data_IF_741886796975
#
_entry.id   IF_741886796975
#
_cell.length_a   1.000
_cell.length_b   1.000
_cell.length_c   1.000
_cell.angle_alpha   90.00
_cell.angle_beta   90.00
_cell.angle_gamma   90.00
#
_symmetry.space_group_name_H-M   'P 1'
#
loop_
_entity.id
_entity.type
_entity.pdbx_description
1 polymer ?
#
# COMPACT_ATOMS: atom_id res chain seq x y z
N UNK A 1 -23.12 2.14 5.12
CA UNK A 1 -22.20 1.94 4.04
C UNK A 1 -22.41 1.28 3.17
N UNK A 2 -21.53 1.40 2.31
CA UNK A 2 -21.28 0.99 1.06
C UNK A 2 -20.00 0.22 0.50
N UNK A 3 -20.47 -0.84 -0.22
CA UNK A 3 -19.87 -1.65 -0.76
C UNK A 3 -20.02 -1.46 -2.27
N UNK A 4 -18.98 -1.83 -3.08
CA UNK A 4 -19.03 -2.22 -4.35
C UNK A 4 -17.60 -3.02 -4.89
N UNK A 5 -18.30 -3.68 -6.12
CA UNK A 5 -17.18 -4.52 -6.45
C UNK A 5 -16.94 -4.18 -7.88
N UNK A 6 -15.80 -3.73 -8.58
CA UNK A 6 -15.45 -3.35 -9.83
C UNK A 6 -14.41 -4.76 -10.67
N UNK A 7 -14.73 -4.95 -11.73
CA UNK A 7 -14.63 -6.15 -12.42
C UNK A 7 -13.52 -4.90 -13.27
N UNK A 8 -12.17 -5.28 -13.50
CA UNK A 8 -11.22 -4.46 -14.55
C UNK A 8 -10.74 -5.85 -15.62
N UNK A 9 -11.49 -5.89 -16.80
CA UNK A 9 -10.82 -6.88 -17.73
C UNK A 9 -9.70 -6.44 -18.72
N UNK A 10 -8.27 -6.98 -18.61
CA UNK A 10 -7.38 -6.32 -19.25
C UNK A 10 -6.89 -7.69 -20.78
N UNK A 11 -8.20 -8.64 -21.05
CA UNK A 11 -7.52 -9.50 -21.81
C UNK A 11 -7.03 -8.87 -22.95
N UNK A 12 -7.44 -7.84 -23.20
CA UNK A 12 -6.93 -6.96 -24.70
C UNK A 12 -5.10 -6.99 -24.50
N UNK A 13 -5.02 -6.73 -23.39
CA UNK A 13 -3.89 -5.86 -23.16
C UNK A 13 -2.96 -6.33 -21.85
N UNK A 14 -3.03 -7.88 -21.60
CA UNK A 14 -2.52 -8.64 -20.40
C UNK A 14 -1.14 -8.11 -19.51
N UNK A 15 -0.09 -6.90 -20.39
CA UNK A 15 0.65 -6.31 -19.55
C UNK A 15 -0.11 -5.36 -18.43
N UNK A 16 -0.71 -4.52 -18.78
CA UNK A 16 -1.50 -3.58 -18.29
C UNK A 16 -1.89 -4.23 -16.96
N UNK A 17 -2.52 -5.19 -17.04
CA UNK A 17 -3.05 -5.78 -15.02
C UNK A 17 -1.80 -5.72 -14.26
N UNK A 18 -0.78 -5.78 -14.16
CA UNK A 18 0.75 -5.96 -13.68
C UNK A 18 0.68 -4.38 -13.12
N UNK A 19 0.54 -3.25 -14.29
CA UNK A 19 0.69 -2.27 -13.83
C UNK A 19 -0.21 -1.68 -13.33
N UNK A 20 -1.92 -1.82 -13.38
CA UNK A 20 -2.53 -1.67 -11.89
C UNK A 20 -2.46 -2.06 -11.15
N UNK A 21 -2.39 -3.38 -10.88
CA UNK A 21 -1.94 -4.25 -9.61
C UNK A 21 -0.92 -3.01 -8.82
N UNK A 22 0.13 -3.02 -9.70
CA UNK A 22 1.09 -1.40 -9.20
C UNK A 22 0.66 -0.27 -8.77
N UNK A 23 -0.09 0.06 -9.42
CA UNK A 23 -0.59 1.39 -9.07
C UNK A 23 -1.86 1.30 -7.79
N UNK A 24 -2.43 0.50 -7.83
CA UNK A 24 -3.52 0.29 -6.85
C UNK A 24 -2.86 0.05 -5.58
N UNK A 25 -1.95 -0.92 -5.75
CA UNK A 25 -1.08 -1.37 -4.45
C UNK A 25 -0.66 -0.08 -3.53
N UNK A 26 0.08 0.93 -4.03
CA UNK A 26 0.26 2.19 -4.06
C UNK A 26 -0.69 3.29 -3.34
N UNK A 27 -1.77 2.94 -3.95
CA UNK A 27 -2.78 3.46 -3.34
C UNK A 27 -3.16 3.32 -2.72
N UNK A 28 -3.41 1.88 -1.74
CA UNK A 28 -3.97 1.45 -0.68
C UNK A 28 -2.83 1.80 0.37
N UNK A 29 -1.68 1.49 -0.39
CA UNK A 29 -0.78 1.85 0.99
C UNK A 29 -0.98 3.09 1.52
N UNK A 30 -0.91 4.28 0.46
CA UNK A 30 -1.30 5.39 1.08
C UNK A 30 -2.75 5.81 1.71
N UNK A 31 -3.15 5.37 1.72
CA UNK A 31 -4.81 5.31 1.88
C UNK A 31 -4.76 4.89 3.14
N UNK A 32 -4.02 4.34 3.99
CA UNK A 32 -3.99 3.82 4.92
C UNK A 32 -2.65 3.96 5.80
N UNK A 33 -1.79 4.83 5.15
CA UNK A 33 -0.72 5.93 5.86
C UNK A 33 -1.16 6.28 7.01
N UNK A 34 -0.60 6.01 8.28
CA UNK A 34 -0.85 7.41 9.34
C UNK A 34 0.39 6.86 10.68
N UNK A 35 0.35 8.23 11.34
CA UNK A 35 1.00 8.31 12.21
C UNK A 35 0.43 8.92 13.44
N UNK A 36 1.25 8.52 14.58
CA UNK A 36 0.90 8.90 16.31
C UNK A 36 1.46 10.52 16.34
N UNK A 37 0.46 11.56 16.31
CA UNK A 37 1.03 12.98 16.56
C UNK A 37 1.99 13.18 18.35
N UNK A 38 1.55 12.05 18.99
CA UNK A 38 2.41 12.39 20.10
C UNK A 38 3.66 11.48 20.00
N UNK A 39 3.91 11.02 18.81
CA UNK A 39 5.37 10.88 18.92
C UNK A 39 6.22 11.79 17.86
N UNK A 40 6.70 12.25 18.15
CA UNK A 40 7.41 13.17 17.40
C UNK A 40 8.12 12.95 15.88
N UNK A 41 9.12 11.45 15.97
CA UNK A 41 9.93 10.90 15.53
C UNK A 41 8.71 10.02 14.25
N UNK A 42 8.01 9.81 15.28
CA UNK A 42 7.11 9.35 14.07
C UNK A 42 6.36 9.99 12.79
N UNK A 43 5.80 11.24 13.55
CA UNK A 43 4.95 12.08 13.50
C UNK A 43 5.59 12.70 12.07
N UNK A 44 7.23 13.32 12.38
CA UNK A 44 8.19 14.41 11.42
C UNK A 44 8.41 13.06 10.07
N UNK A 45 9.33 11.60 10.77
CA UNK A 45 8.77 10.79 9.65
C UNK A 45 7.88 10.93 8.84
N UNK A 46 6.75 10.62 8.81
CA UNK A 46 5.36 10.38 8.59
C UNK A 46 5.23 11.99 7.34
N UNK A 47 5.54 13.31 7.71
CA UNK A 47 5.20 13.92 6.68
C UNK A 47 6.16 14.49 6.11
N UNK A 48 7.60 13.94 6.07
CA UNK A 48 8.94 13.92 5.05
C UNK A 48 8.53 12.85 4.17
N UNK A 49 8.09 12.20 4.38
CA UNK A 49 7.35 10.54 3.83
C UNK A 49 6.25 11.24 2.29
N UNK A 50 5.35 11.71 3.26
CA UNK A 50 4.27 12.06 2.90
C UNK A 50 5.11 13.66 1.69
N UNK A 51 5.54 14.31 2.15
CA UNK A 51 6.21 15.45 0.99
C UNK A 51 7.29 14.91 -0.22
N UNK A 52 7.44 13.52 -0.06
CA UNK A 52 8.06 12.73 -1.29
C UNK A 52 7.07 12.43 -2.04
N UNK A 53 5.80 12.02 -2.03
CA UNK A 53 4.51 11.71 -2.77
C UNK A 53 4.12 13.27 -3.23
N UNK A 54 3.95 12.55 -4.73
CA UNK A 54 3.53 13.62 -5.60
C UNK A 54 2.13 13.76 -5.59
N UNK A 55 1.35 14.69 -5.46
CA UNK A 55 0.18 15.17 -5.03
C UNK A 55 -0.54 14.69 -3.53
N UNK A 56 0.58 14.54 -2.83
CA UNK A 56 -0.17 14.08 -1.67
C UNK A 56 0.14 14.72 -0.37
N UNK A 57 -0.34 15.46 0.70
CA UNK A 57 -0.51 16.26 1.80
C UNK A 57 -0.92 15.33 2.61
N UNK A 58 -0.49 15.89 3.94
CA UNK A 58 -1.01 15.57 5.53
C UNK A 58 -1.59 15.73 5.90
N UNK A 59 -2.69 15.72 6.89
CA UNK A 59 -3.75 16.85 7.87
C UNK A 59 -3.70 15.67 8.82
N UNK A 60 -4.36 16.20 9.86
CA UNK A 60 -4.46 15.90 11.33
C UNK A 60 -6.06 15.66 11.84
N UNK A 61 -6.37 14.42 11.81
CA UNK A 61 -7.76 13.69 12.44
C UNK A 61 -7.91 13.52 13.57
N UNK A 62 -8.70 14.30 14.65
CA UNK A 62 -9.43 14.11 16.24
C UNK A 62 -10.16 13.43 16.41
N UNK A 63 -10.23 12.05 16.55
CA UNK A 63 -10.82 11.00 17.25
C UNK A 63 -10.21 10.36 18.50
N UNK A 64 -10.43 11.29 19.57
CA UNK A 64 -9.51 10.37 20.37
C UNK A 64 -7.93 10.94 20.69
N UNK A 65 -7.00 10.24 20.14
CA UNK A 65 -5.49 10.38 20.18
C UNK A 65 -5.03 10.89 19.15
N UNK A 66 -4.84 12.04 18.55
CA UNK A 66 -4.61 13.05 17.17
C UNK A 66 -3.79 11.94 16.26
N UNK A 67 -4.08 11.63 15.01
CA UNK A 67 -3.48 10.47 13.69
C UNK A 67 -3.29 11.78 13.29
N UNK A 68 -2.27 12.11 12.30
CA UNK A 68 -1.60 12.02 10.99
C UNK A 68 -2.30 10.90 9.94
N UNK A 69 -3.04 11.47 8.94
CA UNK A 69 -3.43 10.81 7.71
C UNK A 69 -2.28 11.50 6.23
N UNK A 70 -2.96 10.83 5.65
CA UNK A 70 -2.64 11.46 3.82
C UNK A 70 -4.21 11.93 3.34
N UNK A 71 -3.47 12.44 2.49
CA UNK A 71 -4.60 13.21 1.85
C UNK A 71 -4.54 13.52 0.31
N UNK A 72 -4.16 12.65 -0.69
CA UNK A 72 -4.44 12.17 -2.04
C UNK A 72 -5.04 12.90 -2.60
N UNK A 73 -4.38 13.89 -4.09
CA UNK A 73 -5.35 14.56 -4.85
C UNK A 73 -6.81 15.20 -4.14
N UNK A 74 -6.26 15.65 -3.06
CA UNK A 74 -7.91 16.31 -2.51
C UNK A 74 -8.77 15.36 -1.42
N UNK A 75 -8.63 14.29 -2.01
CA UNK A 75 -9.08 12.94 -1.27
C UNK A 75 -8.75 12.51 0.77
N UNK A 76 -9.50 12.97 1.31
CA UNK A 76 -8.35 12.59 2.47
C UNK A 76 -9.45 11.26 3.10
N UNK A 77 -8.26 10.18 3.71
CA UNK A 77 -8.23 9.35 3.88
C UNK A 77 -8.33 8.81 5.77
N UNK A 78 -8.86 8.29 6.05
CA UNK A 78 -8.92 7.90 7.22
C UNK A 78 -9.13 6.35 7.85
N UNK A 79 -8.67 5.88 8.70
CA UNK A 79 -9.45 4.49 9.26
C UNK A 79 -10.89 4.11 9.07
N UNK A 80 -11.97 5.11 9.11
CA UNK A 80 -13.31 5.19 9.18
C UNK A 80 -13.74 4.71 7.27
N UNK A 81 -12.58 5.60 6.64
CA UNK A 81 -12.84 5.92 5.10
C UNK A 81 -12.58 4.45 4.43
N UNK A 82 -12.08 3.40 4.67
CA UNK A 82 -11.41 2.42 3.64
C UNK A 82 -11.35 0.76 4.01
N UNK A 83 -11.79 0.04 3.46
CA UNK A 83 -11.09 -1.11 2.82
C UNK A 83 -11.64 -1.68 1.64
N UNK A 84 -10.39 -1.38 1.22
CA UNK A 84 -9.95 -1.96 -0.37
C UNK A 84 -9.11 -3.00 -0.10
N UNK A 85 -9.59 -3.81 -1.42
CA UNK A 85 -8.95 -5.36 -1.60
C UNK A 85 -9.08 -6.20 -2.78
N UNK A 86 -8.09 -6.73 -3.41
CA UNK A 86 -8.12 -7.27 -4.54
C UNK A 86 -8.21 -8.52 -4.72
N UNK A 87 -8.43 -8.79 -5.71
CA UNK A 87 -8.25 -10.62 -6.60
C UNK A 87 -8.16 -10.76 -7.63
N UNK A 88 -6.93 -11.10 -8.13
CA UNK A 88 -6.71 -11.80 -9.24
C UNK A 88 -6.77 -12.87 -9.63
N UNK A 89 -7.35 -13.45 -10.31
CA UNK A 89 -8.58 -14.41 -10.78
C UNK A 89 -7.73 -15.38 -12.35
N UNK A 90 -7.78 -14.66 -12.93
CA UNK A 90 -6.79 -14.77 -14.71
C UNK A 90 -5.89 -14.05 -14.93
N UNK A 91 -4.71 -13.79 -15.51
CA UNK A 91 -3.91 -12.85 -15.64
C UNK A 91 -4.58 -11.81 -16.35
N UNK A 92 -5.18 -11.42 -16.92
CA UNK A 92 -5.52 -10.01 -16.84
C UNK A 92 -7.02 -9.66 -16.40
N UNK A 93 -7.54 -10.55 -15.38
CA UNK A 93 -8.97 -10.00 -14.70
C UNK A 93 -8.56 -9.71 -13.38
N UNK A 94 -8.85 -8.75 -12.96
CA UNK A 94 -9.05 -8.24 -11.04
C UNK A 94 -10.30 -7.42 -10.68
N UNK A 95 -10.42 -7.99 -10.04
CA UNK A 95 -11.76 -8.04 -9.58
C UNK A 95 -11.39 -6.75 -7.80
N UNK A 96 -11.25 -5.54 -7.91
CA UNK A 96 -11.32 -4.79 -6.56
C UNK A 96 -12.52 -4.77 -5.89
N UNK A 97 -12.69 -4.80 -4.60
CA UNK A 97 -13.64 -4.66 -3.77
C UNK A 97 -13.26 -3.48 -2.72
N UNK A 98 -14.38 -2.51 -2.54
CA UNK A 98 -14.18 -1.28 -2.10
C UNK A 98 -15.44 -1.06 -0.92
N UNK A 99 -14.68 -0.97 -0.14
CA UNK A 99 -16.10 -0.57 1.41
C UNK A 99 -15.98 0.69 1.86
N UNK A 100 -17.04 1.75 2.02
CA UNK A 100 -17.01 3.03 3.15
C UNK A 100 -18.13 3.04 3.66
N UNK A 101 -17.88 3.88 4.87
CA UNK A 101 -18.74 4.22 5.39
C UNK A 101 -19.41 6.20 4.56
N UNK A 102 -18.42 6.60 3.90
CA UNK A 102 -18.39 7.40 2.57
C UNK A 102 -19.03 7.20 1.11
N UNK A 103 -20.36 7.52 0.85
CA UNK A 103 -20.42 7.19 -0.43
C UNK A 103 -19.82 7.47 -1.93
N UNK A 104 -19.53 9.03 -1.58
CA UNK A 104 -18.35 9.70 -2.64
C UNK A 104 -17.03 8.76 -2.50
N UNK A 105 -16.58 8.26 -1.26
CA UNK A 105 -14.93 7.39 -1.25
C UNK A 105 -14.62 6.64 -2.62
N UNK A 106 -16.07 5.50 -2.54
CA UNK A 106 -15.71 4.62 -3.77
C UNK A 106 -15.48 5.11 -5.34
N UNK A 107 -16.35 5.99 -5.39
CA UNK A 107 -16.17 6.60 -6.83
C UNK A 107 -15.11 7.38 -6.81
N UNK A 108 -14.26 8.19 -6.15
CA UNK A 108 -13.38 8.91 -5.79
C UNK A 108 -11.83 7.99 -6.06
N UNK A 109 -12.11 6.52 -5.27
CA UNK A 109 -11.34 5.98 -4.82
C UNK A 109 -11.01 5.10 -6.40
N UNK A 110 -12.15 4.42 -7.03
CA UNK A 110 -12.32 4.28 -8.49
C UNK A 110 -11.32 4.93 -9.14
N UNK A 111 -11.68 6.07 -9.28
CA UNK A 111 -11.46 6.83 -9.96
C UNK A 111 -9.82 6.86 -10.04
N UNK A 112 -9.20 7.44 -8.98
CA UNK A 112 -7.91 7.25 -8.84
C UNK A 112 -6.84 6.12 -9.20
N UNK A 113 -7.73 4.91 -8.74
CA UNK A 113 -7.17 3.81 -9.42
C UNK A 113 -6.91 3.36 -10.78
N UNK A 114 -8.32 4.00 -11.67
CA UNK A 114 -8.06 3.66 -13.04
C UNK A 114 -7.24 4.68 -13.84
N UNK A 115 -7.11 5.79 -13.34
CA UNK A 115 -6.74 7.45 -13.61
C UNK A 115 -5.33 7.22 -14.41
N UNK A 116 -4.71 7.27 -15.60
CA UNK A 116 -3.40 7.17 -15.68
C UNK A 116 -2.67 8.55 -15.29
N UNK A 117 -3.49 9.47 -15.01
CA UNK A 117 -3.18 10.90 -14.68
C UNK A 117 -2.57 10.75 -13.17
N UNK A 118 -3.41 10.18 -12.12
CA UNK A 118 -3.34 9.75 -10.86
C UNK A 118 -2.72 8.39 -10.28
N UNK A 119 -1.52 8.13 -11.30
CA UNK A 119 -0.49 7.17 -10.92
C UNK A 119 0.07 7.70 -9.74
N UNK A 120 0.07 6.95 -8.42
CA UNK A 120 1.14 7.07 -7.58
C UNK A 120 2.55 6.79 -7.70
N UNK A 121 3.56 8.67 -7.94
CA UNK A 121 4.64 8.47 -7.53
C UNK A 121 5.14 9.12 -6.32
N UNK A 122 5.73 8.10 -5.78
CA UNK A 122 6.51 8.47 -4.33
C UNK A 122 8.09 8.17 -4.57
N UNK A 123 9.11 9.02 -3.74
CA UNK A 123 10.37 9.02 -3.75
C UNK A 123 11.10 9.99 -4.46
N UNK A 124 10.00 11.05 -4.47
CA UNK A 124 9.40 12.40 -5.58
C UNK A 124 10.63 13.42 -4.49
N UNK A 125 11.44 13.93 -4.94
CA UNK A 125 12.47 15.27 -4.09
C UNK A 125 11.74 16.33 -4.75
N UNK A 126 11.18 17.29 -3.80
CA UNK A 126 10.64 18.60 -4.17
C UNK A 126 12.09 19.36 -4.96
N UNK A 127 12.36 19.92 -5.88
CA UNK A 127 13.10 21.02 -6.77
C UNK A 127 13.62 21.57 -5.63
N UNK A 128 13.23 22.12 -4.54
CA UNK A 128 13.93 23.02 -3.47
C UNK A 128 14.62 22.70 -2.32
N UNK A 129 14.47 21.19 -2.45
CA UNK A 129 15.63 20.40 -1.70
C UNK A 129 16.32 19.03 -1.93
N UNK A 130 16.93 20.19 -3.70
CA UNK A 130 17.85 19.30 -4.33
C UNK A 130 18.82 18.27 -3.81
N UNK A 131 19.49 18.59 -2.75
CA UNK A 131 20.24 18.04 -1.74
C UNK A 131 19.88 16.65 -1.29
N UNK A 132 18.34 16.52 -0.84
CA UNK A 132 17.60 15.69 -0.41
C UNK A 132 17.88 14.41 -1.05
N UNK A 133 17.92 13.12 -1.01
CA UNK A 133 17.97 11.81 -1.88
C UNK A 133 16.39 11.28 -1.21
N UNK A 134 15.57 10.32 -1.93
CA UNK A 134 14.50 9.86 -1.99
C UNK A 134 14.71 8.64 -0.55
N UNK A 135 13.62 9.18 0.32
CA UNK A 135 13.50 7.92 1.45
C UNK A 135 13.67 6.64 1.37
N UNK A 136 14.88 6.11 1.78
CA UNK A 136 15.54 4.92 1.95
C UNK A 136 14.12 3.34 1.59
N UNK A 137 12.93 4.19 2.53
CA UNK A 137 11.54 3.33 2.62
C UNK A 137 10.99 3.24 1.29
N UNK A 138 11.09 4.30 0.54
CA UNK A 138 10.17 3.91 -0.84
C UNK A 138 10.83 2.81 -1.98
N UNK A 139 12.68 2.18 -1.74
CA UNK A 139 12.60 1.31 -2.13
C UNK A 139 11.91 -0.18 -1.78
N UNK A 140 11.85 0.36 -0.25
CA UNK A 140 11.81 -1.35 0.28
C UNK A 140 9.96 -1.32 0.14
N UNK A 141 9.22 -0.43 -0.18
CA UNK A 141 7.92 -0.06 -0.47
C UNK A 141 7.64 -1.00 -1.73
N UNK A 142 8.59 -0.53 -2.80
CA UNK A 142 8.41 -0.58 -4.09
C UNK A 142 8.71 -2.44 -4.38
N UNK A 143 9.63 -2.58 -3.56
CA UNK A 143 10.32 -3.84 -3.10
C UNK A 143 8.90 -4.97 -2.37
N UNK A 144 8.09 -4.26 -1.90
CA UNK A 144 7.25 -5.04 -1.39
C UNK A 144 6.16 -5.19 -2.51
N UNK A 145 5.37 -3.77 -3.18
CA UNK A 145 4.40 -3.82 -4.08
C UNK A 145 5.04 -4.85 -5.14
N UNK A 146 6.19 -4.78 -5.85
CA UNK A 146 6.67 -5.88 -6.94
C UNK A 146 6.64 -7.28 -6.44
N UNK A 147 7.34 -7.29 -5.43
CA UNK A 147 6.50 -8.69 -4.78
C UNK A 147 5.21 -8.96 -5.01
N UNK A 148 4.11 -8.36 -4.15
CA UNK A 148 3.20 -8.66 -4.34
C UNK A 148 2.27 -9.14 -6.10
N UNK A 149 2.84 -8.37 -6.38
CA UNK A 149 2.17 -8.25 -8.40
C UNK A 149 3.18 -9.79 -8.65
N UNK A 150 4.27 -10.09 -8.35
CA UNK A 150 5.13 -11.12 -8.63
C UNK A 150 3.78 -12.39 -8.04
N UNK A 151 3.66 -12.30 -7.19
CA UNK A 151 3.18 -13.61 -6.64
C UNK A 151 1.69 -13.52 -6.80
N UNK A 152 1.05 -12.72 -7.38
CA UNK A 152 -0.56 -12.87 -8.26
C UNK A 152 -0.46 -13.33 -9.45
N UNK A 153 0.74 -13.21 -10.07
CA UNK A 153 1.09 -13.83 -11.40
C UNK A 153 1.73 -15.34 -11.62
N UNK A 154 1.39 -15.54 -9.91
CA UNK A 154 2.60 -17.19 -10.11
C UNK A 154 1.17 -18.16 -10.59
N UNK A 155 2.03 -19.68 -11.06
CA UNK A 155 1.00 -20.73 -10.89
C UNK A 155 0.11 -20.92 -10.00
N UNK A 156 -1.34 -20.51 -9.80
CA UNK A 156 -2.41 -20.95 -8.75
C UNK A 156 -2.30 -22.01 -7.91
N UNK A 157 -1.57 -22.90 -8.17
CA UNK A 157 -1.43 -24.31 -7.76
C UNK A 157 -0.05 -24.20 -6.38
N UNK A 158 0.75 -23.36 -6.53
CA UNK A 158 1.47 -22.97 -6.08
C UNK A 158 1.59 -22.26 -4.33
N UNK A 159 1.77 -22.83 -3.42
CA UNK A 159 1.50 -22.56 -2.07
C UNK A 159 1.78 -20.59 -1.79
N UNK A 160 3.02 -20.29 -2.50
CA UNK A 160 3.26 -19.13 -2.40
C UNK A 160 2.03 -17.99 -3.07
N UNK A 161 1.69 -18.66 -4.25
CA UNK A 161 0.73 -18.19 -5.28
C UNK A 161 -0.28 -16.90 -4.39
N UNK A 162 -0.56 -15.74 -4.62
CA UNK A 162 -1.66 -14.95 -4.40
C UNK A 162 -3.14 -14.95 -5.30
N UNK A 163 -2.60 -16.17 -6.30
CA UNK A 163 -3.95 -16.12 -7.90
C UNK A 163 -5.11 -16.45 -7.16
N UNK A 164 -6.21 -15.69 -7.43
CA UNK A 164 -7.81 -16.28 -6.30
C UNK A 164 -7.50 -16.00 -5.07
N UNK A 165 -6.60 -15.20 -4.52
CA UNK A 165 -6.50 -15.39 -3.14
C UNK A 165 -6.55 -13.47 -2.82
N UNK A 166 -7.69 -13.26 -2.08
CA UNK A 166 -8.21 -11.61 -1.36
C UNK A 166 -7.07 -10.81 -0.64
N UNK A 167 -5.99 -9.87 -1.17
CA UNK A 167 -5.60 -9.28 -1.10
C UNK A 167 -5.68 -8.11 -0.44
N UNK A 168 -5.43 -7.64 1.28
CA UNK A 168 -5.93 -6.22 1.16
C UNK A 168 -4.61 -5.50 1.94
N UNK A 169 -4.75 -4.47 1.95
CA UNK A 169 -4.11 -3.70 3.18
C UNK A 169 -4.57 -3.09 4.07
N UNK A 170 -4.76 -3.34 5.23
CA UNK A 170 -5.83 -3.29 6.63
C UNK A 170 -5.12 -1.56 6.96
N UNK A 171 -4.01 -1.45 7.38
CA UNK A 171 -3.27 -0.29 8.09
C UNK A 171 -1.60 -0.34 7.68
N UNK A 172 -1.67 1.22 7.70
CA UNK A 172 -0.29 1.10 7.09
C UNK A 172 0.79 2.11 8.37
N UNK A 173 0.79 1.57 9.50
CA UNK A 173 1.27 2.97 10.18
C UNK A 173 2.92 3.05 10.87
N UNK A 174 3.07 4.17 10.97
CA UNK A 174 4.91 4.66 11.16
C UNK A 174 4.54 4.89 12.68
N UNK A 175 5.69 3.64 12.97
CA UNK A 175 6.13 3.68 14.11
C UNK A 175 7.77 3.95 14.12
N UNK A 176 8.15 5.24 14.98
CA UNK A 176 9.29 5.43 14.95
C UNK A 176 10.36 6.32 13.35
N UNK A 177 10.85 5.33 13.22
CA UNK A 177 11.45 5.43 11.50
C UNK A 177 11.24 3.96 10.98
N UNK A 178 10.20 3.46 11.40
CA UNK A 178 9.82 1.74 10.87
C UNK A 178 8.10 2.24 10.26
N UNK A 179 8.34 1.34 9.15
CA UNK A 179 6.31 1.65 8.69
C UNK A 179 5.98 0.07 9.02
N UNK A 180 4.87 -0.14 9.81
CA UNK A 180 4.19 -1.52 10.03
C UNK A 180 2.98 -1.51 8.99
N UNK A 181 3.03 -2.53 7.89
CA UNK A 181 1.94 -3.05 7.29
C UNK A 181 1.38 -4.09 7.83
N UNK A 182 0.10 -4.15 7.76
CA UNK A 182 -0.87 -4.99 8.22
C UNK A 182 -1.70 -5.23 7.50
N UNK A 183 -1.09 -6.39 6.39
CA UNK A 183 -2.40 -6.74 5.29
C UNK A 183 -3.01 -8.28 5.49
N UNK A 184 -4.14 -8.37 4.81
CA UNK A 184 -4.86 -9.37 4.46
C UNK A 184 -4.52 -10.37 3.24
N UNK A 185 -4.66 -11.68 3.16
CA UNK A 185 -4.35 -12.51 2.50
C UNK A 185 -5.50 -13.95 2.89
N UNK A 186 -6.79 -13.94 2.32
CA UNK A 186 -8.05 -14.38 2.22
C UNK A 186 -8.79 -14.05 4.17
N UNK A 187 -8.73 -13.23 4.10
CA UNK A 187 -8.78 -12.57 5.65
C UNK A 187 -8.17 -12.52 6.58
N UNK A 188 -7.06 -13.28 6.70
CA UNK A 188 -6.14 -13.91 7.28
C UNK A 188 -5.10 -12.50 7.89
N UNK A 189 -4.86 -12.19 9.02
CA UNK A 189 -3.75 -10.95 9.17
C UNK A 189 -2.41 -11.39 9.22
N UNK A 190 -1.62 -10.39 8.46
CA UNK A 190 -0.44 -10.63 8.67
C UNK A 190 0.86 -9.43 8.74
N UNK A 191 1.54 -9.61 9.70
CA UNK A 191 1.74 -7.88 9.67
C UNK A 191 2.98 -7.92 9.29
N UNK A 192 3.80 -6.76 8.84
CA UNK A 192 5.37 -6.83 8.27
C UNK A 192 5.82 -5.09 8.87
N UNK A 193 6.88 -5.49 9.54
CA UNK A 193 7.50 -4.56 9.86
C UNK A 193 8.39 -4.26 8.57
N UNK A 194 8.91 -2.50 7.92
CA UNK A 194 10.03 -2.28 7.23
C UNK A 194 10.50 -1.33 7.88
N UNK A 195 11.65 -1.27 7.81
CA UNK A 195 12.73 -0.62 8.84
C UNK A 195 14.24 -0.52 7.93
N UNK A 196 14.47 0.88 7.34
CA UNK A 196 15.39 0.66 5.81
C UNK A 196 16.75 1.45 6.94
N UNK A 197 16.39 1.71 8.42
CA UNK A 197 17.69 1.77 9.46
C UNK A 197 18.27 0.28 9.52
N UNK A 198 17.61 -0.47 9.55
CA UNK A 198 18.19 -1.52 10.27
C UNK A 198 19.89 -2.36 9.20
N UNK A 199 20.68 -2.51 9.86
CA UNK A 199 21.52 -2.52 9.39
C UNK A 199 22.31 -3.57 8.18
N UNK A 200 21.83 -5.17 9.10
CA UNK A 200 21.44 -6.39 8.24
C UNK A 200 20.47 -6.52 7.27
N UNK A 201 20.75 -6.20 5.81
CA UNK A 201 19.62 -6.58 4.66
C UNK A 201 18.81 -6.89 5.25
N UNK A 202 18.96 -8.16 5.40
CA UNK A 202 17.43 -9.51 6.49
C UNK A 202 16.52 -9.03 6.84
N UNK A 203 17.00 -7.45 7.93
CA UNK A 203 16.21 -7.39 9.06
C UNK A 203 15.66 -5.58 8.36
N UNK A 204 15.73 -5.41 7.65
CA UNK A 204 14.98 -4.13 7.15
C UNK A 204 13.74 -4.31 6.79
N UNK A 205 13.15 -5.53 6.28
CA UNK A 205 11.85 -6.40 6.16
C UNK A 205 11.91 -7.76 7.30
N UNK A 206 10.77 -7.53 8.19
CA UNK A 206 10.70 -8.66 9.20
C UNK A 206 9.28 -8.56 9.26
N UNK A 207 8.95 -10.10 9.11
CA UNK A 207 7.45 -10.75 9.34
C UNK A 207 7.39 -10.63 11.09
N UNK A 208 6.35 -9.48 11.88
CA UNK A 208 6.31 -9.84 13.04
C UNK A 208 4.58 -10.57 13.42
N UNK A 209 4.23 -11.37 12.14
CA UNK A 209 3.04 -12.01 12.21
C UNK A 209 2.73 -12.51 10.66
N UNK A 210 2.58 -13.99 10.69
CA UNK A 210 1.95 -14.45 9.57
C UNK A 210 1.14 -15.98 9.68
N UNK A 211 -0.07 -15.58 8.95
CA UNK A 211 -0.62 -16.97 8.79
C UNK A 211 -0.99 -17.81 7.81
N UNK A 212 0.28 -17.13 7.00
CA UNK A 212 0.28 -18.11 5.49
C UNK A 212 1.73 -17.70 4.91
N UNK A 213 1.93 -18.92 3.73
CA UNK A 213 2.71 -18.89 3.07
C UNK A 213 3.08 -17.97 2.48
N UNK A 214 2.26 -17.84 1.89
CA UNK A 214 2.52 -16.49 1.09
C UNK A 214 3.25 -15.15 1.64
N UNK A 215 2.86 -14.80 2.61
CA UNK A 215 3.27 -13.60 3.64
C UNK A 215 4.79 -13.88 3.73
N UNK A 216 5.00 -15.47 3.90
CA UNK A 216 6.34 -15.46 4.37
C UNK A 216 7.33 -15.44 1.99
N UNK A 217 6.92 -16.11 1.91
CA UNK A 217 7.55 -15.68 0.54
C UNK A 217 7.50 -14.10 -0.06
N UNK A 218 6.54 -13.26 0.78
CA UNK A 218 6.63 -11.62 0.22
C UNK A 218 7.73 -11.53 0.99
N UNK A 219 8.02 -11.84 2.48
CA UNK A 219 9.44 -11.11 2.78
C UNK A 219 10.85 -11.73 1.92
N UNK A 220 10.13 -13.38 1.93
CA UNK A 220 11.67 -13.98 1.53
C UNK A 220 12.15 -13.37 0.37
N UNK A 221 11.45 -12.95 -0.92
CA UNK A 221 11.46 -12.10 -1.96
C UNK A 221 11.94 -11.05 -1.96
N UNK A 222 11.41 -9.78 -1.00
CA UNK A 222 11.81 -8.37 -0.65
C UNK A 222 13.36 -8.35 -0.41
N UNK A 223 13.51 -9.58 0.10
CA UNK A 223 15.27 -9.90 0.30
C UNK A 223 16.14 -9.81 -0.33
N UNK A 224 15.70 -9.86 -1.92
CA UNK A 224 16.22 -10.37 -2.88
C UNK A 224 17.07 -9.42 -3.76
N UNK A 225 16.67 -8.37 -2.89
CA UNK A 225 16.62 -6.87 -4.02
C UNK A 225 17.86 -5.89 -3.32
#
# INVERSE_FOLDING_TARGET
>A
MVVEEVRYDFEEFPRYADDFIRDLLKLMIISKMNAAVKNPTSANHFLHLVSQIEGCDAYVVKYGQPLLYAKYHGMEFTDQKVTSQFVRSKNHVIDVTMESVFGDFVKRFDSLASATKSKVKWGVVPKEKKEDKPDPLFALLDSFVGTVVRLTSLDPVSEDSLVGKRFGIRNASMARKSLHIEFLINGHLNILEINPEKKRKEDKAKLLFAKSEAAKAIVALMKQI
#
